data_IF_974175413373
#
_entry.id   IF_974175413373
#
_cell.length_a   1.000
_cell.length_b   1.000
_cell.length_c   1.000
_cell.angle_alpha   90.00
_cell.angle_beta   90.00
_cell.angle_gamma   90.00
#
_symmetry.space_group_name_H-M   'P 1'
#
loop_
_entity.id
_entity.type
_entity.pdbx_description
1 polymer ?
#
# COMPACT_ATOMS: atom_id res chain seq x y z
N UNK A 1 -13.92 -26.86 4.68
CA UNK A 1 -12.89 -27.01 4.35
C UNK A 1 -11.73 -25.77 5.36
N UNK A 2 -11.10 -27.17 6.09
CA UNK A 2 -10.15 -26.42 6.79
C UNK A 2 -9.02 -26.16 6.10
N UNK A 3 -8.50 -24.57 6.38
CA UNK A 3 -7.64 -23.84 5.88
C UNK A 3 -6.23 -24.01 7.43
N UNK A 4 -4.36 -24.09 7.02
CA UNK A 4 -3.84 -23.57 7.69
C UNK A 4 -3.39 -22.94 7.14
N UNK A 5 -3.33 -21.71 7.72
CA UNK A 5 -1.70 -20.68 6.86
C UNK A 5 -0.56 -21.02 7.87
N UNK A 6 0.41 -21.58 7.23
CA UNK A 6 1.71 -21.67 7.10
C UNK A 6 2.56 -20.10 6.66
N UNK A 7 3.24 -19.53 7.74
CA UNK A 7 3.49 -18.05 7.33
C UNK A 7 5.07 -18.59 7.07
N UNK A 8 5.99 -18.49 5.48
CA UNK A 8 6.83 -18.30 5.33
C UNK A 8 8.01 -17.08 5.82
N UNK A 9 9.15 -17.48 6.40
CA UNK A 9 9.61 -16.02 7.15
C UNK A 9 11.31 -16.85 5.94
N UNK A 10 11.42 -15.41 6.20
CA UNK A 10 12.89 -15.01 5.45
C UNK A 10 13.93 -15.20 6.53
N UNK A 11 15.08 -15.81 5.97
CA UNK A 11 15.49 -17.10 7.06
C UNK A 11 17.29 -16.14 7.34
N UNK A 12 17.31 -15.14 6.59
CA UNK A 12 18.76 -14.59 6.91
C UNK A 12 18.38 -13.49 7.98
N UNK A 13 19.49 -13.40 8.86
CA UNK A 13 19.71 -12.37 9.44
C UNK A 13 20.11 -10.85 8.64
N UNK A 14 19.94 -9.83 9.18
CA UNK A 14 20.32 -8.48 8.77
C UNK A 14 21.62 -8.61 8.99
N UNK A 15 22.51 -7.96 8.33
CA UNK A 15 24.14 -7.80 8.44
C UNK A 15 24.20 -6.94 9.58
N UNK A 16 25.35 -7.07 10.13
CA UNK A 16 25.71 -5.88 11.52
C UNK A 16 26.30 -4.69 10.43
N UNK A 17 26.78 -4.97 9.73
CA UNK A 17 27.40 -3.67 8.70
C UNK A 17 25.91 -2.62 8.39
N UNK A 18 25.22 -3.17 7.86
CA UNK A 18 23.60 -2.74 7.66
C UNK A 18 23.15 -2.10 9.19
N UNK A 19 22.62 -3.03 9.82
CA UNK A 19 22.44 -2.38 10.69
C UNK A 19 22.95 -1.13 11.99
N UNK A 20 24.81 -1.16 11.66
CA UNK A 20 25.83 0.03 11.84
C UNK A 20 25.44 1.62 11.30
N UNK A 21 25.08 0.89 9.99
CA UNK A 21 24.99 2.00 8.98
C UNK A 21 23.32 2.77 9.34
N UNK A 22 22.38 2.11 9.42
CA UNK A 22 20.76 2.23 10.07
C UNK A 22 21.72 3.32 11.21
N UNK A 23 21.85 3.03 11.60
CA UNK A 23 22.07 4.02 13.24
C UNK A 23 22.81 5.24 12.88
N UNK A 24 23.24 5.54 11.89
CA UNK A 24 23.10 6.93 11.34
C UNK A 24 22.68 7.72 10.59
N UNK A 25 21.31 6.73 10.17
CA UNK A 25 20.41 7.61 9.80
C UNK A 25 19.36 7.89 10.92
N UNK A 26 19.84 7.25 12.18
CA UNK A 26 18.94 7.59 13.44
C UNK A 26 19.38 8.33 14.74
N UNK A 27 20.34 9.14 13.94
CA UNK A 27 20.68 10.03 14.78
C UNK A 27 19.88 11.46 15.01
N UNK A 28 19.50 11.81 16.35
CA UNK A 28 19.24 12.60 16.90
C UNK A 28 17.11 12.01 16.71
N UNK A 29 17.06 11.14 16.36
CA UNK A 29 15.99 10.38 16.60
C UNK A 29 15.31 10.09 17.82
N UNK A 30 14.60 10.67 18.65
CA UNK A 30 13.57 9.58 19.90
C UNK A 30 13.45 8.55 19.98
N UNK A 31 11.89 8.18 18.63
CA UNK A 31 11.46 7.77 19.33
C UNK A 31 10.59 6.85 17.66
N UNK A 32 10.92 5.34 18.18
CA UNK A 32 11.21 4.57 16.44
C UNK A 32 10.10 3.78 16.06
N UNK A 33 9.25 3.72 15.28
CA UNK A 33 8.36 2.80 14.79
C UNK A 33 8.90 1.80 13.51
N UNK A 34 9.06 0.49 14.14
CA UNK A 34 9.19 -0.60 13.41
C UNK A 34 7.68 -1.49 12.96
N UNK A 35 7.98 -1.34 11.28
CA UNK A 35 6.84 -2.03 10.66
C UNK A 35 7.50 -3.09 9.62
N UNK A 36 6.53 -4.57 9.16
CA UNK A 36 7.44 -5.08 8.47
C UNK A 36 6.01 -5.78 7.52
N UNK A 37 6.70 -6.61 6.57
CA UNK A 37 5.82 -7.63 6.04
C UNK A 37 5.44 -9.10 6.72
N UNK A 38 5.05 -9.98 6.55
CA UNK A 38 5.17 -11.31 7.63
C UNK A 38 6.28 -11.95 7.17
N UNK A 39 6.53 -12.38 6.63
CA UNK A 39 7.90 -12.45 5.80
C UNK A 39 9.01 -12.07 7.01
N UNK A 40 9.08 -10.90 6.99
CA UNK A 40 10.07 -10.22 8.13
C UNK A 40 9.98 -10.23 9.40
N UNK A 41 9.26 -10.80 9.91
CA UNK A 41 8.28 -10.61 11.26
C UNK A 41 9.90 -11.21 12.11
N UNK A 42 10.43 -11.71 11.68
CA UNK A 42 12.00 -11.90 12.72
C UNK A 42 13.22 -11.09 12.82
N UNK A 43 13.20 -10.88 11.17
CA UNK A 43 14.03 -9.52 11.42
C UNK A 43 13.60 -8.09 11.81
N UNK A 44 12.47 -8.18 11.77
CA UNK A 44 12.30 -6.93 12.65
C UNK A 44 11.82 -7.24 14.25
N UNK A 45 12.11 -8.25 14.83
CA UNK A 45 12.19 -8.49 16.29
C UNK A 45 13.49 -8.51 16.48
N UNK A 46 14.48 -9.10 15.87
CA UNK A 46 15.79 -9.01 15.66
C UNK A 46 16.34 -7.43 16.16
N UNK A 47 15.79 -6.52 14.85
CA UNK A 47 16.14 -5.33 14.49
C UNK A 47 15.62 -4.43 16.45
N UNK A 48 14.74 -4.40 16.56
CA UNK A 48 13.95 -3.77 17.68
C UNK A 48 15.48 -4.54 18.89
N UNK A 49 15.78 -5.41 19.05
CA UNK A 49 17.15 -5.92 20.09
C UNK A 49 17.80 -5.08 20.01
N UNK A 50 18.41 -4.83 18.45
CA UNK A 50 20.17 -4.58 18.33
C UNK A 50 19.92 -2.97 18.27
N UNK A 51 18.90 -2.03 18.11
CA UNK A 51 17.99 -0.81 18.24
C UNK A 51 18.27 -0.51 19.71
N UNK A 52 17.63 -1.07 20.86
CA UNK A 52 17.41 -1.10 22.02
C UNK A 52 18.83 -1.54 22.59
N UNK A 53 20.04 -2.28 22.92
CA UNK A 53 21.25 -2.19 22.80
C UNK A 53 21.75 -1.28 22.41
N UNK A 54 21.83 -0.56 21.77
CA UNK A 54 22.11 0.28 21.08
C UNK A 54 21.47 1.82 21.60
N UNK A 55 20.73 1.69 22.84
CA UNK A 55 19.83 3.13 23.53
C UNK A 55 19.05 3.36 23.01
N UNK A 56 18.80 3.33 21.72
CA UNK A 56 17.39 3.43 21.25
C UNK A 56 15.84 2.98 22.10
N UNK A 57 15.14 4.16 21.42
CA UNK A 57 13.55 3.71 22.02
C UNK A 57 12.76 3.55 21.08
N UNK A 58 12.27 2.31 20.93
CA UNK A 58 11.89 1.66 19.61
C UNK A 58 10.43 0.74 19.81
N UNK A 59 9.68 0.74 19.08
CA UNK A 59 8.12 0.00 19.12
C UNK A 59 8.08 -1.15 18.35
N UNK A 60 7.76 -2.21 18.15
CA UNK A 60 7.00 -2.95 16.90
C UNK A 60 5.68 -1.97 16.74
N UNK A 61 5.59 -1.59 15.46
CA UNK A 61 4.40 -1.13 15.14
C UNK A 61 3.10 -2.01 14.48
N UNK A 62 3.91 -3.43 13.88
CA UNK A 62 3.48 -4.76 13.63
C UNK A 62 3.44 -4.63 12.29
N UNK A 63 3.00 -5.73 11.50
CA UNK A 63 2.74 -6.38 9.88
C UNK A 63 1.78 -4.90 9.54
N UNK A 64 2.17 -4.55 8.25
CA UNK A 64 1.27 -3.89 7.67
C UNK A 64 1.28 -4.39 5.75
N UNK A 65 0.21 -4.40 5.34
CA UNK A 65 -0.02 -4.82 3.77
C UNK A 65 -0.18 -3.43 3.29
N UNK A 66 -0.08 -3.84 1.59
CA UNK A 66 -0.34 -3.24 0.64
C UNK A 66 -1.38 -2.42 0.85
N UNK A 67 -2.61 -2.75 1.05
CA UNK A 67 -4.03 -2.33 1.60
C UNK A 67 -4.15 -1.87 2.81
N UNK A 68 -3.41 -1.94 3.95
CA UNK A 68 -4.16 -2.04 5.52
C UNK A 68 -2.85 -1.32 6.24
N UNK A 69 -2.46 -0.60 6.61
CA UNK A 69 -1.65 0.29 7.56
C UNK A 69 -1.87 0.17 8.72
N UNK A 70 -3.31 0.46 9.11
CA UNK A 70 -3.64 0.18 10.21
C UNK A 70 -3.09 0.22 11.89
N UNK A 71 -1.98 -1.38 11.91
CA UNK A 71 -1.26 -1.10 12.81
C UNK A 71 -0.20 -0.27 12.69
N UNK A 72 0.33 0.09 11.69
CA UNK A 72 1.59 1.18 12.46
C UNK A 72 0.62 2.77 12.63
N UNK A 73 -0.45 3.08 11.80
CA UNK A 73 -1.09 4.24 12.26
C UNK A 73 -1.41 3.90 13.78
N UNK A 74 -1.79 2.98 14.15
CA UNK A 74 -1.95 3.20 15.68
C UNK A 74 -1.01 3.87 16.83
N UNK A 75 0.56 3.54 15.97
CA UNK A 75 1.40 4.31 16.97
C UNK A 75 1.48 5.82 16.23
N UNK A 76 1.02 6.11 15.21
CA UNK A 76 1.51 7.06 14.38
C UNK A 76 1.59 8.29 15.59
N UNK A 77 0.80 8.54 16.75
CA UNK A 77 1.58 10.20 17.56
C UNK A 77 2.78 9.50 18.68
N UNK A 78 2.84 8.45 18.10
CA UNK A 78 4.22 7.44 19.37
C UNK A 78 5.45 7.47 18.88
N UNK A 79 5.85 7.91 17.75
CA UNK A 79 7.14 7.56 16.82
C UNK A 79 7.36 8.87 16.08
N UNK A 80 8.49 8.81 15.72
CA UNK A 80 9.08 10.02 15.03
C UNK A 80 9.15 10.16 13.57
N UNK A 81 9.90 8.66 13.48
CA UNK A 81 10.47 7.91 12.30
C UNK A 81 9.78 6.31 12.17
N UNK A 82 9.62 6.20 11.15
CA UNK A 82 9.20 4.86 10.70
C UNK A 82 10.51 3.58 9.71
N UNK A 83 10.42 3.03 10.52
CA UNK A 83 11.62 1.74 9.84
C UNK A 83 10.58 0.63 9.07
N UNK A 84 10.65 0.50 7.73
CA UNK A 84 10.34 -0.39 6.94
C UNK A 84 10.98 -1.96 7.17
N UNK A 85 10.59 -2.86 7.79
CA UNK A 85 11.38 -3.78 7.20
C UNK A 85 10.99 -5.16 6.06
N UNK A 86 11.82 -4.50 4.69
CA UNK A 86 11.06 -5.99 3.86
C UNK A 86 11.90 -4.85 2.29
N UNK A 87 11.64 -5.76 1.26
CA UNK A 87 11.83 -5.15 -0.06
C UNK A 87 10.66 -4.62 -0.34
N UNK A 88 11.02 -3.56 -1.51
CA UNK A 88 10.13 -2.66 -2.64
C UNK A 88 9.47 -1.82 -2.03
N UNK A 89 9.20 -0.45 -2.67
CA UNK A 89 8.43 0.74 -2.13
C UNK A 89 6.97 0.82 -2.40
N UNK A 90 6.26 -0.15 -2.53
CA UNK A 90 4.94 0.10 -2.50
C UNK A 90 3.78 0.14 -0.97
N UNK A 91 4.44 -0.60 0.11
CA UNK A 91 3.69 -0.77 1.60
C UNK A 91 4.61 0.31 1.74
N UNK A 92 5.69 0.97 1.94
CA UNK A 92 6.50 2.46 2.62
C UNK A 92 6.20 3.66 1.74
N UNK A 93 6.03 3.18 1.05
CA UNK A 93 4.98 4.48 -0.29
C UNK A 93 3.97 4.90 0.74
N UNK A 94 3.01 3.93 0.76
CA UNK A 94 1.35 4.20 1.19
C UNK A 94 1.56 4.36 2.48
N UNK A 95 2.35 3.74 3.62
CA UNK A 95 2.68 4.57 4.67
C UNK A 95 2.83 5.84 4.77
N UNK A 96 4.33 6.29 4.10
CA UNK A 96 4.72 7.64 3.91
C UNK A 96 3.76 8.91 3.80
N UNK A 97 3.09 8.09 2.71
CA UNK A 97 1.55 9.15 1.89
C UNK A 97 0.13 9.16 2.84
N UNK A 98 -0.02 8.60 4.11
CA UNK A 98 -0.82 8.02 4.61
C UNK A 98 -0.46 9.02 6.53
N UNK A 99 0.54 8.82 6.63
CA UNK A 99 0.93 9.35 7.89
C UNK A 99 1.82 10.58 8.06
N UNK A 100 2.27 10.88 6.67
CA UNK A 100 3.31 11.76 6.28
C UNK A 100 4.54 11.76 7.21
N UNK A 101 5.17 11.06 8.02
CA UNK A 101 6.27 10.81 8.70
C UNK A 101 7.19 9.97 8.01
N UNK A 102 8.89 10.19 8.19
CA UNK A 102 9.75 9.97 7.37
C UNK A 102 9.72 8.49 7.74
N UNK A 103 10.29 7.88 6.55
CA UNK A 103 10.12 6.21 6.34
C UNK A 103 11.73 5.60 6.22
N UNK A 104 12.29 5.16 6.83
CA UNK A 104 13.34 4.45 6.03
C UNK A 104 13.27 2.70 5.53
N UNK A 105 13.35 2.36 4.59
CA UNK A 105 13.39 1.09 3.79
C UNK A 105 15.01 0.51 4.18
N UNK A 106 14.62 -0.05 4.95
CA UNK A 106 15.78 -1.48 5.31
C UNK A 106 15.25 -2.83 5.19
N UNK A 107 16.00 -2.81 3.80
CA UNK A 107 15.86 -4.38 2.71
C UNK A 107 16.68 -5.36 3.14
N UNK A 108 16.21 -6.43 4.22
CA UNK A 108 17.49 -8.06 4.17
C UNK A 108 17.76 -7.95 3.14
N UNK A 109 17.12 -8.42 1.81
CA UNK A 109 17.51 -9.01 0.49
C UNK A 109 18.36 -8.30 -0.14
N UNK A 110 18.22 -7.08 -0.09
CA UNK A 110 19.12 -5.98 -1.28
C UNK A 110 20.70 -5.55 -0.17
N UNK A 111 20.25 -5.84 0.71
CA UNK A 111 21.29 -5.15 1.88
C UNK A 111 21.54 -3.72 1.78
N UNK A 112 20.24 -2.96 1.66
CA UNK A 112 19.99 -1.48 1.33
C UNK A 112 19.60 -0.99 2.42
N UNK A 113 20.01 0.47 2.78
CA UNK A 113 18.80 1.22 2.99
C UNK A 113 17.97 2.58 2.56
N UNK A 114 16.93 2.67 2.46
CA UNK A 114 16.56 3.81 1.63
C UNK A 114 16.18 4.74 2.21
N UNK A 115 15.79 6.03 1.99
CA UNK A 115 14.75 7.12 1.98
C UNK A 115 14.17 7.60 0.93
N UNK A 116 12.99 7.14 1.59
CA UNK A 116 11.54 8.12 0.59
C UNK A 116 11.34 9.25 0.76
N UNK A 117 11.57 9.98 -0.24
CA UNK A 117 12.24 11.21 -0.65
C UNK A 117 10.35 11.90 -0.53
N UNK A 118 10.09 13.73 -0.32
CA UNK A 118 8.82 13.88 -0.33
C UNK A 118 8.68 14.26 -1.70
N UNK A 119 9.78 14.51 -2.44
CA UNK A 119 9.80 14.39 -4.35
C UNK A 119 9.24 13.29 -4.74
N UNK A 120 9.39 11.76 -4.33
CA UNK A 120 8.96 10.84 -5.02
C UNK A 120 7.57 10.46 -4.07
N UNK A 121 6.74 10.94 -3.03
CA UNK A 121 5.63 10.92 -2.59
C UNK A 121 4.49 11.66 -3.38
N UNK A 122 5.15 12.88 -3.70
CA UNK A 122 4.39 13.95 -4.39
C UNK A 122 4.14 14.03 -5.83
N UNK A 123 5.32 12.63 -6.43
CA UNK A 123 4.72 12.56 -7.80
C UNK A 123 4.05 11.53 -7.97
N UNK A 124 4.18 10.47 -6.90
CA UNK A 124 3.13 9.15 -6.58
C UNK A 124 1.57 9.92 -6.61
N UNK A 125 1.23 11.37 -5.87
CA UNK A 125 0.31 11.85 -5.46
C UNK A 125 -0.22 12.34 -6.82
N UNK A 126 0.50 13.28 -7.33
CA UNK A 126 0.42 13.51 -8.64
C UNK A 126 -0.15 12.92 -9.66
N UNK A 127 0.82 11.63 -10.04
CA UNK A 127 0.16 10.36 -10.64
C UNK A 127 -1.50 10.48 -10.78
N UNK A 128 -1.60 9.47 -9.44
CA UNK A 128 -3.10 9.56 -8.74
C UNK A 128 -3.86 10.58 -9.11
N UNK A 129 -3.87 11.97 -8.74
CA UNK A 129 -4.47 12.98 -8.99
C UNK A 129 -4.74 12.92 -11.06
N UNK A 130 -3.56 12.57 -11.22
CA UNK A 130 -3.60 13.19 -13.00
C UNK A 130 -4.54 11.89 -13.49
N UNK A 131 -4.59 10.66 -12.52
CA UNK A 131 -5.69 9.29 -13.27
C UNK A 131 -7.62 10.02 -13.05
N UNK A 132 -7.77 10.49 -11.55
CA UNK A 132 -8.67 10.82 -11.14
C UNK A 132 -9.04 11.69 -12.16
N UNK A 133 -8.36 13.08 -12.57
CA UNK A 133 -8.63 14.29 -13.45
C UNK A 133 -9.19 13.91 -14.61
N UNK A 134 -8.22 12.61 -14.94
CA UNK A 134 -8.98 11.90 -16.21
C UNK A 134 -10.18 10.99 -16.24
N UNK A 135 -10.30 10.37 -15.07
CA UNK A 135 -11.12 9.84 -15.17
C UNK A 135 -12.84 10.78 -14.83
N UNK A 136 -12.54 11.91 -14.39
CA UNK A 136 -13.61 12.99 -14.30
C UNK A 136 -14.60 13.36 -15.15
N UNK A 137 -13.84 13.14 -16.69
CA UNK A 137 -14.63 13.16 -17.53
C UNK A 137 -14.92 11.98 -18.42
N UNK A 138 -15.36 10.76 -17.72
CA UNK A 138 -15.89 9.85 -18.05
C UNK A 138 -17.40 9.79 -18.23
N UNK A 139 -18.23 9.59 -18.94
CA UNK A 139 -19.45 9.54 -18.85
C UNK A 139 -20.03 7.94 -18.87
N UNK A 140 -19.24 6.60 -18.86
CA UNK A 140 -19.63 5.47 -18.36
C UNK A 140 -18.38 4.62 -17.93
N UNK A 141 -18.61 4.52 -16.85
CA UNK A 141 -17.49 3.20 -16.12
C UNK A 141 -17.91 1.96 -16.12
N UNK A 142 -16.79 1.31 -16.07
CA UNK A 142 -16.74 -0.04 -15.10
C UNK A 142 -16.04 -0.67 -14.05
N UNK A 143 -17.12 -0.87 -13.29
CA UNK A 143 -16.88 -1.16 -11.66
C UNK A 143 -16.52 -2.32 -11.67
N UNK A 144 -14.94 -2.58 -11.15
CA UNK A 144 -14.43 -3.90 -10.90
C UNK A 144 -14.75 -4.47 -9.66
N UNK A 145 -14.88 -6.05 -9.98
CA UNK A 145 -15.06 -6.59 -8.38
C UNK A 145 -14.63 -8.18 -8.49
N UNK A 146 -13.60 -8.28 -7.82
CA UNK A 146 -12.97 -9.24 -7.57
C UNK A 146 -13.92 -10.39 -7.26
N UNK A 147 -13.66 -11.68 -7.52
CA UNK A 147 -14.39 -12.72 -7.10
C UNK A 147 -13.62 -13.77 -6.10
N UNK A 148 -12.26 -12.75 -5.89
CA UNK A 148 -11.46 -13.73 -4.68
C UNK A 148 -11.26 -13.16 -3.40
N UNK A 149 -11.87 -14.25 -2.57
CA UNK A 149 -12.08 -14.07 -1.11
C UNK A 149 -12.32 -13.08 -0.07
N UNK A 150 -11.17 -12.48 -0.22
CA UNK A 150 -10.17 -11.34 0.55
C UNK A 150 -10.78 -9.80 -0.20
N UNK A 151 -10.50 -10.21 -1.37
CA UNK A 151 -10.76 -9.30 -2.59
C UNK A 151 -12.42 -8.94 -3.19
N UNK A 152 -13.31 -9.36 -2.50
CA UNK A 152 -14.63 -9.55 -3.27
C UNK A 152 -15.71 -8.11 -2.31
N UNK A 153 -15.83 -7.07 -3.45
CA UNK A 153 -16.82 -5.99 -2.67
C UNK A 153 -17.74 -5.51 -3.36
N UNK A 154 -18.41 -6.37 -3.67
CA UNK A 154 -20.08 -6.39 -4.45
C UNK A 154 -20.78 -5.76 -4.12
N UNK A 155 -20.87 -5.34 -2.45
CA UNK A 155 -22.07 -4.51 -1.93
C UNK A 155 -21.09 -2.78 -2.41
N UNK A 156 -20.02 -3.01 -1.77
CA UNK A 156 -19.73 -1.52 -2.56
C UNK A 156 -19.54 -1.26 -3.88
N UNK A 157 -19.57 -2.28 -5.06
CA UNK A 157 -19.75 -2.57 -6.57
C UNK A 157 -21.22 -1.65 -6.47
N UNK A 158 -22.36 -2.09 -6.19
CA UNK A 158 -23.12 -2.21 -6.19
C UNK A 158 -23.89 -0.34 -5.79
N UNK A 159 -23.64 -0.32 -4.44
CA UNK A 159 -23.33 1.55 -3.91
C UNK A 159 -22.73 2.11 -4.81
N UNK A 160 -21.69 2.22 -5.41
CA UNK A 160 -20.97 3.02 -6.34
C UNK A 160 -21.79 3.27 -7.88
N UNK A 161 -22.68 2.06 -8.15
CA UNK A 161 -23.24 1.85 -9.62
C UNK A 161 -24.35 2.84 -8.97
N UNK A 162 -25.29 2.86 -8.33
CA UNK A 162 -26.03 3.85 -7.73
C UNK A 162 -25.73 5.18 -7.56
N UNK A 163 -24.72 5.34 -6.65
CA UNK A 163 -24.16 6.85 -6.96
C UNK A 163 -23.93 7.33 -8.25
N UNK A 164 -22.99 6.33 -9.24
CA UNK A 164 -22.88 7.23 -10.41
C UNK A 164 -24.09 7.54 -11.24
N UNK A 165 -25.07 6.65 -11.24
CA UNK A 165 -26.14 6.93 -12.12
C UNK A 165 -26.85 8.02 -11.36
N UNK A 166 -26.67 8.27 -10.54
CA UNK A 166 -27.65 9.33 -9.52
C UNK A 166 -26.87 10.85 -10.03
N UNK A 167 -25.81 10.68 -10.73
CA UNK A 167 -24.96 11.79 -11.28
C UNK A 167 -25.03 11.60 -12.63
N UNK A 168 -26.36 11.33 -13.21
CA UNK A 168 -26.20 11.40 -14.71
C UNK A 168 -25.28 10.46 -15.58
N UNK A 169 -24.77 9.01 -15.21
CA UNK A 169 -23.47 8.26 -16.08
C UNK A 169 -23.68 7.33 -16.10
N UNK A 170 -23.44 6.56 -16.92
CA UNK A 170 -23.34 5.01 -16.79
C UNK A 170 -22.93 3.88 -16.43
N UNK A 171 -22.83 3.50 -15.32
CA UNK A 171 -22.50 2.30 -14.71
C UNK A 171 -22.51 1.13 -14.86
N UNK A 172 -21.65 0.02 -15.04
CA UNK A 172 -21.50 -1.25 -15.52
C UNK A 172 -20.81 -2.20 -14.43
N UNK A 173 -21.21 -3.59 -13.84
CA UNK A 173 -20.60 -4.01 -12.87
C UNK A 173 -19.78 -5.38 -13.81
N UNK A 174 -18.56 -5.11 -13.30
CA UNK A 174 -17.50 -6.73 -14.16
C UNK A 174 -16.94 -7.68 -13.29
N UNK A 175 -17.34 -8.30 -12.61
CA UNK A 175 -17.09 -9.43 -12.07
C UNK A 175 -15.73 -10.56 -12.27
N UNK A 176 -14.82 -10.87 -11.73
CA UNK A 176 -13.66 -12.11 -12.25
C UNK A 176 -12.93 -12.25 -11.09
N UNK A 177 -11.84 -13.06 -11.31
CA UNK A 177 -10.56 -13.94 -10.83
C UNK A 177 -9.68 -12.89 -11.12
N UNK A 178 -9.13 -13.00 -12.52
CA UNK A 178 -7.91 -11.91 -12.69
C UNK A 178 -8.53 -10.85 -13.28
N UNK A 179 -7.88 -9.68 -12.80
CA UNK A 179 -8.21 -8.25 -12.96
C UNK A 179 -6.68 -7.72 -13.85
N UNK A 180 -6.68 -7.72 -15.42
CA UNK A 180 -5.60 -7.05 -16.21
C UNK A 180 -6.63 -6.59 -17.31
N UNK A 181 -5.43 -5.58 -17.79
CA UNK A 181 -5.69 -4.71 -19.23
C UNK A 181 -6.30 -6.03 -19.97
N UNK A 182 -5.73 -7.16 -20.90
CA UNK A 182 -6.85 -8.04 -21.79
C UNK A 182 -7.95 -8.59 -21.18
N UNK A 183 -7.97 -8.33 -20.56
CA UNK A 183 -9.39 -9.00 -19.70
C UNK A 183 -10.34 -8.11 -19.81
N UNK A 184 -9.99 -6.36 -19.88
CA UNK A 184 -10.93 -5.60 -19.80
C UNK A 184 -10.84 -4.62 -21.25
N UNK A 185 -9.61 -5.17 -22.01
CA UNK A 185 -9.79 -3.93 -23.17
C UNK A 185 -10.82 -4.22 -24.36
N UNK A 186 -11.66 -5.29 -24.53
CA UNK A 186 -13.13 -5.16 -24.88
C UNK A 186 -14.12 -4.95 -24.64
N UNK A 187 -14.22 -4.20 -23.31
CA UNK A 187 -15.45 -3.36 -23.29
C UNK A 187 -15.74 -1.91 -23.05
N UNK A 188 -16.76 -1.71 -23.99
CA UNK A 188 -17.08 0.19 -23.81
C UNK A 188 -17.36 0.91 -22.97
N UNK A 189 -16.52 1.17 -22.19
CA UNK A 189 -16.13 2.51 -21.20
C UNK A 189 -15.37 2.76 -21.43
N UNK A 190 -15.30 4.09 -20.43
CA UNK A 190 -14.25 5.13 -20.49
C UNK A 190 -13.55 5.64 -19.89
N UNK A 191 -13.92 4.58 -18.26
CA UNK A 191 -12.54 4.73 -17.35
C UNK A 191 -13.05 3.85 -16.30
N UNK A 192 -12.38 2.79 -15.24
CA UNK A 192 -12.79 1.68 -14.37
C UNK A 192 -12.85 2.24 -13.26
N UNK A 193 -13.71 1.53 -12.29
CA UNK A 193 -13.46 2.07 -10.96
C UNK A 193 -13.21 0.54 -10.38
N UNK A 194 -12.09 0.14 -9.77
CA UNK A 194 -11.41 -0.62 -8.50
C UNK A 194 -12.13 -0.68 -7.66
N UNK A 195 -13.11 -1.98 -7.03
CA UNK A 195 -13.16 -1.94 -5.60
C UNK A 195 -12.25 -3.75 -5.32
N UNK A 196 -11.42 -3.96 -5.99
CA UNK A 196 -10.42 -5.01 -5.61
C UNK A 196 -9.02 -4.15 -4.83
N UNK A 197 -7.96 -5.44 -5.10
CA UNK A 197 -6.49 -5.07 -4.34
C UNK A 197 -6.24 -3.51 -5.41
N UNK A 198 -6.21 -2.62 -4.23
CA UNK A 198 -5.82 -1.47 -4.30
C UNK A 198 -4.48 -1.31 -4.79
N UNK A 199 -3.58 -2.37 -5.21
CA UNK A 199 -2.42 -2.26 -5.69
C UNK A 199 -2.33 -2.31 -7.50
N UNK A 200 -3.27 -3.11 -8.05
CA UNK A 200 -3.86 -3.15 -9.36
C UNK A 200 -3.43 -1.81 -10.21
N UNK A 201 -3.35 -0.62 -9.25
CA UNK A 201 -3.30 0.56 -9.86
C UNK A 201 -1.68 0.66 -9.86
N UNK A 202 -0.57 -0.15 -9.79
CA UNK A 202 0.37 -0.11 -10.10
C UNK A 202 0.71 -0.45 -11.35
N UNK A 203 -0.28 -1.32 -11.81
CA UNK A 203 -0.31 -2.11 -13.39
C UNK A 203 -0.39 -1.04 -14.52
N UNK A 204 -0.35 -1.15 -15.61
CA UNK A 204 -0.62 -0.52 -16.90
C UNK A 204 -1.82 -0.81 -17.40
N UNK A 205 -2.34 -0.22 -17.75
CA UNK A 205 -3.81 0.10 -17.90
C UNK A 205 -4.10 0.74 -19.10
N UNK A 206 -4.54 -0.14 -20.10
CA UNK A 206 -4.92 1.41 -21.14
C UNK A 206 -6.32 1.86 -21.37
N UNK A 207 -6.84 2.08 -20.31
CA UNK A 207 -7.85 2.81 -19.55
C UNK A 207 -7.43 2.87 -18.59
N UNK A 208 -8.11 4.24 -17.77
CA UNK A 208 -8.22 4.91 -16.49
C UNK A 208 -8.80 3.92 -15.39
N UNK A 209 -7.99 3.68 -14.41
CA UNK A 209 -8.38 3.17 -13.15
C UNK A 209 -8.57 4.12 -12.06
N UNK A 210 -9.19 3.95 -11.01
CA UNK A 210 -9.65 5.12 -9.92
C UNK A 210 -9.78 3.82 -9.07
N UNK A 211 -9.43 3.94 -8.08
CA UNK A 211 -10.38 3.16 -6.53
C UNK A 211 -11.10 3.29 -6.21
N UNK A 212 -11.96 2.86 -5.69
CA UNK A 212 -13.54 3.14 -4.96
C UNK A 212 -13.54 4.26 -4.05
N UNK A 213 -12.68 4.47 -3.12
CA UNK A 213 -12.42 5.82 -2.53
C UNK A 213 -12.32 6.81 -3.41
N UNK A 214 -11.70 7.01 -4.53
CA UNK A 214 -11.63 8.26 -4.93
C UNK A 214 -12.96 8.58 -6.65
N UNK A 215 -13.38 7.89 -6.09
CA UNK A 215 -15.15 8.02 -6.95
C UNK A 215 -15.74 9.31 -6.47
N UNK A 216 -15.83 9.97 -4.95
CA UNK A 216 -16.06 10.98 -4.81
C UNK A 216 -15.88 12.60 -5.05
N UNK A 217 -14.53 12.28 -5.61
CA UNK A 217 -14.03 13.07 -6.38
C UNK A 217 -14.10 13.48 -8.13
N UNK A 218 -14.87 12.70 -8.40
CA UNK A 218 -15.15 12.83 -10.09
C UNK A 218 -16.66 12.77 -10.07
N UNK A 219 -17.50 12.80 -8.94
CA UNK A 219 -19.06 12.93 -8.89
C UNK A 219 -19.31 14.34 -8.93
#
# INVERSE_FOLDING_TARGET
MEIMFVPCYYAKEISGDLLNELLRFLEGVEKIGITYVIQHEKNATELKKFLEENKKNVIICGKILGCDISNAKRYEEKVEKFIYVGSGKFHPYNLKAQIGKDVLILDPISHTITKISDAEIKLMKRKRYSRIAKASLAHTFGIIVSLRTYQNNMEKAFQLKEKIESADRKAFIFAGNDINDSNLLGFEVDAYINTACPRINEDEFSKVIINADEVEFIL
#
